data_IF_156452885622
#
_entry.id   IF_156452885622
#
_cell.length_a   1.000
_cell.length_b   1.000
_cell.length_c   1.000
_cell.angle_alpha   90.00
_cell.angle_beta   90.00
_cell.angle_gamma   90.00
#
_symmetry.space_group_name_H-M   'P 1'
#
loop_
_entity.id
_entity.type
_entity.pdbx_description
1 polymer ?
#
# COMPACT_ATOMS: atom_id res chain seq x y z
N UNK A 1 38.37 29.20 -63.21
CA UNK A 1 38.14 29.84 -61.76
C UNK A 1 37.13 29.15 -61.41
N UNK A 2 36.94 28.10 -60.21
CA UNK A 2 37.76 28.05 -59.67
C UNK A 2 38.08 26.59 -58.93
N UNK A 3 38.52 25.61 -58.86
CA UNK A 3 39.35 25.37 -58.24
C UNK A 3 38.84 25.01 -56.30
N UNK A 4 38.85 23.50 -56.42
CA UNK A 4 38.69 22.24 -55.00
C UNK A 4 39.06 23.10 -53.79
N UNK A 5 39.17 21.84 -52.91
CA UNK A 5 38.36 20.62 -52.49
C UNK A 5 38.04 20.24 -51.24
N UNK A 6 38.18 18.35 -51.05
CA UNK A 6 37.86 17.77 -49.83
C UNK A 6 36.95 17.62 -49.29
N UNK A 7 36.00 17.06 -48.62
CA UNK A 7 36.45 15.47 -48.08
C UNK A 7 35.43 14.72 -47.58
N UNK A 8 35.53 13.42 -48.15
CA UNK A 8 36.09 11.85 -47.85
C UNK A 8 35.14 11.91 -46.54
N UNK A 9 34.19 11.04 -46.17
CA UNK A 9 33.98 10.60 -44.94
C UNK A 9 33.58 9.11 -44.83
N UNK A 10 34.58 7.99 -44.51
CA UNK A 10 34.08 6.78 -44.62
C UNK A 10 33.22 6.90 -43.64
N UNK A 11 32.27 5.86 -43.92
CA UNK A 11 30.82 5.31 -43.16
C UNK A 11 31.75 4.47 -42.15
N UNK A 12 31.83 4.54 -40.90
CA UNK A 12 32.17 3.58 -40.37
C UNK A 12 31.58 2.46 -39.95
N UNK A 13 31.40 0.82 -39.73
CA UNK A 13 30.97 -0.17 -39.61
C UNK A 13 30.21 0.26 -38.98
N UNK A 14 28.80 -0.06 -38.86
CA UNK A 14 27.81 0.02 -37.45
C UNK A 14 28.56 -1.80 -36.46
N UNK A 15 28.55 -1.26 -35.48
CA UNK A 15 28.78 -2.41 -34.73
C UNK A 15 27.08 -2.73 -34.20
N UNK A 16 26.90 -4.13 -34.47
CA UNK A 16 25.71 -4.67 -34.39
C UNK A 16 25.95 -4.53 -33.31
N UNK A 17 25.24 -4.55 -31.95
CA UNK A 17 25.11 -4.56 -30.69
C UNK A 17 24.07 -5.93 -30.40
N UNK A 18 24.56 -7.16 -29.61
CA UNK A 18 24.11 -7.95 -29.64
C UNK A 18 22.62 -8.25 -29.01
N UNK A 19 21.91 -8.56 -30.53
CA UNK A 19 20.61 -8.60 -30.16
C UNK A 19 20.36 -9.04 -28.78
N UNK A 20 19.74 -9.03 -27.35
CA UNK A 20 20.15 -10.11 -26.56
C UNK A 20 18.86 -11.12 -26.71
N UNK A 21 19.44 -12.61 -26.99
CA UNK A 21 18.37 -13.70 -27.03
C UNK A 21 16.64 -13.24 -26.16
N UNK A 22 15.97 -13.86 -26.66
CA UNK A 22 14.62 -14.27 -26.36
C UNK A 22 14.65 -14.96 -24.99
N UNK A 23 14.65 -14.63 -23.98
CA UNK A 23 14.63 -14.99 -22.92
C UNK A 23 12.90 -15.45 -22.85
N UNK A 24 12.99 -16.64 -22.99
CA UNK A 24 11.53 -17.12 -22.81
C UNK A 24 10.88 -16.60 -21.17
N UNK A 25 9.64 -16.15 -21.16
CA UNK A 25 9.13 -15.24 -20.30
C UNK A 25 9.12 -16.50 -19.17
N UNK A 26 9.16 -15.75 -18.17
CA UNK A 26 9.33 -16.63 -16.67
C UNK A 26 8.25 -16.97 -16.43
N UNK A 27 8.04 -18.38 -15.60
CA UNK A 27 7.07 -19.34 -15.37
C UNK A 27 6.58 -18.67 -13.75
N UNK A 28 7.46 -18.27 -13.19
CA UNK A 28 7.16 -17.36 -11.90
C UNK A 28 8.39 -15.85 -11.65
N UNK A 29 7.29 -15.18 -11.26
CA UNK A 29 7.76 -14.05 -10.80
C UNK A 29 7.85 -13.48 -9.29
N UNK A 30 9.03 -13.21 -8.40
CA UNK A 30 9.12 -13.37 -7.19
C UNK A 30 9.44 -11.69 -6.72
N UNK A 31 8.20 -11.48 -6.64
CA UNK A 31 8.48 -10.21 -5.72
C UNK A 31 8.87 -9.87 -4.10
N UNK A 32 9.86 -9.36 -3.87
CA UNK A 32 10.31 -9.76 -2.33
C UNK A 32 10.47 -7.85 -2.79
N UNK A 33 9.84 -7.45 -1.24
CA UNK A 33 9.47 -5.68 -1.28
C UNK A 33 10.40 -5.58 0.28
N UNK A 34 11.34 -4.78 0.50
CA UNK A 34 12.37 -4.41 1.10
C UNK A 34 12.41 -3.02 1.85
N UNK A 35 12.40 -3.04 3.33
CA UNK A 35 12.39 -1.53 3.57
C UNK A 35 13.83 -1.70 5.05
N UNK A 36 14.86 -1.00 4.34
CA UNK A 36 16.06 -1.12 5.27
C UNK A 36 16.74 -2.02 5.57
N UNK A 37 16.26 -3.25 5.03
CA UNK A 37 16.52 -4.37 5.34
C UNK A 37 18.09 -5.12 4.41
N UNK A 38 18.81 -4.53 4.82
CA UNK A 38 20.16 -4.64 3.99
C UNK A 38 21.06 -5.66 4.61
N UNK A 39 20.74 -6.32 5.77
CA UNK A 39 21.46 -7.28 6.60
C UNK A 39 21.10 -8.74 5.86
N UNK A 40 19.88 -8.49 5.85
CA UNK A 40 19.19 -9.72 5.08
C UNK A 40 18.75 -10.46 4.01
N UNK A 41 18.63 -9.22 2.76
CA UNK A 41 18.15 -9.80 1.40
C UNK A 41 19.05 -9.95 0.65
N UNK A 42 20.35 -9.90 1.06
CA UNK A 42 21.74 -10.58 -0.04
C UNK A 42 21.61 -12.29 0.29
N UNK A 43 21.19 -12.96 1.78
CA UNK A 43 21.06 -14.44 1.66
C UNK A 43 19.71 -14.83 1.20
N UNK A 44 18.40 -13.67 1.41
CA UNK A 44 17.59 -14.16 0.32
C UNK A 44 17.42 -14.39 -0.73
N UNK A 45 18.27 -13.77 -1.42
CA UNK A 45 18.45 -14.09 -2.38
C UNK A 45 19.40 -14.89 -3.06
N UNK A 46 20.22 -15.24 -2.31
CA UNK A 46 21.11 -16.22 -3.12
C UNK A 46 20.02 -17.49 -2.31
N UNK A 47 19.59 -17.84 -1.62
CA UNK A 47 18.42 -18.85 -1.07
C UNK A 47 17.33 -18.78 -2.23
N UNK A 48 16.39 -18.03 -2.52
CA UNK A 48 15.37 -18.34 -3.60
C UNK A 48 16.14 -18.44 -5.36
N UNK A 49 17.59 -18.18 -5.65
CA UNK A 49 17.90 -18.46 -6.37
C UNK A 49 18.30 -20.05 -6.71
N UNK A 50 19.19 -20.25 -5.74
CA UNK A 50 19.39 -21.36 -5.59
C UNK A 50 17.95 -22.67 -5.82
N UNK A 51 16.79 -22.34 -4.96
CA UNK A 51 15.86 -23.00 -4.65
C UNK A 51 14.81 -23.37 -6.43
N UNK A 52 15.07 -22.11 -6.81
CA UNK A 52 14.73 -22.03 -8.54
C UNK A 52 15.40 -22.23 -9.31
N UNK A 53 17.08 -22.24 -9.16
CA UNK A 53 18.10 -22.67 -10.54
C UNK A 53 17.37 -23.54 -11.40
N UNK A 54 16.58 -24.48 -11.50
CA UNK A 54 15.93 -25.61 -12.35
C UNK A 54 14.63 -24.83 -13.01
N UNK A 55 14.19 -23.60 -12.32
CA UNK A 55 12.75 -23.01 -13.18
C UNK A 55 13.02 -22.16 -13.73
N UNK A 56 12.88 -21.32 -14.92
CA UNK A 56 12.30 -20.49 -15.70
C UNK A 56 11.55 -19.11 -14.38
N UNK A 57 12.63 -18.23 -13.77
CA UNK A 57 11.99 -17.27 -13.09
C UNK A 57 12.62 -15.91 -13.18
N UNK A 58 12.31 -14.96 -12.36
CA UNK A 58 12.61 -13.57 -12.29
C UNK A 58 12.07 -13.19 -10.64
N UNK A 59 13.45 -12.05 -10.57
CA UNK A 59 13.17 -11.77 -8.83
C UNK A 59 13.20 -10.58 -8.88
N UNK A 60 12.56 -9.82 -8.36
CA UNK A 60 12.16 -8.21 -8.30
C UNK A 60 12.00 -7.62 -7.21
N UNK A 61 12.82 -7.67 -6.66
CA UNK A 61 13.51 -6.56 -5.35
C UNK A 61 12.52 -4.85 -5.66
N UNK A 62 11.80 -4.68 -5.05
CA UNK A 62 11.39 -3.39 -4.57
C UNK A 62 11.64 -2.78 -3.43
N UNK A 63 12.48 -1.51 -3.18
CA UNK A 63 12.97 -1.40 -2.04
C UNK A 63 12.70 0.53 -1.91
N UNK A 64 11.54 0.60 -0.72
CA UNK A 64 11.41 1.98 -0.46
C UNK A 64 12.24 2.05 0.74
N UNK A 65 13.87 1.87 0.92
CA UNK A 65 14.43 2.87 1.72
C UNK A 65 14.58 4.01 1.65
N UNK A 66 15.43 4.86 2.79
CA UNK A 66 15.59 5.86 2.12
C UNK A 66 16.74 6.10 1.83
N UNK A 67 18.52 5.26 2.32
CA UNK A 67 19.25 5.23 1.98
C UNK A 67 19.45 4.14 0.91
N UNK A 68 21.15 3.88 0.66
CA UNK A 68 21.16 2.92 -0.48
C UNK A 68 21.82 1.65 -0.05
N UNK A 69 21.81 1.25 1.26
CA UNK A 69 22.08 0.46 1.73
C UNK A 69 21.84 -1.05 1.18
N UNK A 70 20.08 -1.06 1.18
CA UNK A 70 19.53 -2.14 0.68
C UNK A 70 20.40 -2.57 -0.56
N UNK A 71 19.50 -1.10 -1.50
CA UNK A 71 20.00 -1.59 -2.60
C UNK A 71 21.07 -1.46 -3.56
N UNK A 72 22.14 -1.32 -2.66
CA UNK A 72 23.72 -2.07 -3.17
C UNK A 72 23.87 -3.40 -2.81
N UNK A 73 23.65 -3.63 -1.60
CA UNK A 73 22.99 -5.43 -1.45
C UNK A 73 22.79 -5.94 -2.70
N UNK A 74 21.44 -5.72 -2.93
CA UNK A 74 21.08 -6.39 -4.39
C UNK A 74 21.94 -5.96 -5.72
N UNK A 75 22.12 -4.89 -6.18
CA UNK A 75 22.91 -4.93 -7.13
C UNK A 75 24.25 -5.61 -7.58
N UNK A 76 24.81 -6.36 -6.09
CA UNK A 76 25.90 -6.83 -6.37
C UNK A 76 25.39 -8.48 -6.83
N UNK A 77 24.00 -8.93 -6.12
CA UNK A 77 23.71 -10.31 -6.30
C UNK A 77 23.15 -10.23 -7.62
N UNK A 78 22.65 -9.20 -8.98
CA UNK A 78 22.30 -9.06 -10.05
C UNK A 78 23.46 -9.17 -10.43
N UNK A 79 24.75 -9.47 -10.07
CA UNK A 79 26.38 -9.45 -11.25
C UNK A 79 26.14 -11.35 -11.16
N UNK A 80 25.76 -12.01 -10.03
CA UNK A 80 26.24 -13.14 -10.06
C UNK A 80 24.60 -13.59 -10.43
N UNK A 81 23.21 -13.50 -10.38
CA UNK A 81 21.81 -13.85 -10.59
C UNK A 81 21.46 -13.07 -11.68
N UNK A 82 21.50 -13.37 -13.02
CA UNK A 82 21.23 -11.92 -13.60
C UNK A 82 19.46 -12.22 -14.21
N UNK A 83 18.88 -12.90 -13.28
CA UNK A 83 17.40 -12.85 -12.93
C UNK A 83 16.94 -12.10 -12.13
N UNK A 84 17.76 -11.22 -10.71
CA UNK A 84 17.52 -10.69 -10.09
C UNK A 84 17.41 -8.86 -10.89
N UNK A 85 16.22 -8.40 -10.32
CA UNK A 85 16.36 -6.55 -10.81
C UNK A 85 16.15 -6.03 -9.96
N UNK A 86 16.35 -4.66 -9.49
CA UNK A 86 15.99 -3.84 -8.30
C UNK A 86 15.09 -2.77 -9.04
N UNK A 87 13.79 -2.71 -8.46
CA UNK A 87 13.08 -1.47 -8.44
C UNK A 87 12.90 -0.41 -7.15
N UNK A 88 13.86 0.59 -7.34
CA UNK A 88 13.76 1.91 -6.18
C UNK A 88 12.92 2.35 -6.58
N UNK A 89 11.71 2.93 -5.04
CA UNK A 89 10.69 3.82 -5.34
C UNK A 89 11.01 5.26 -4.55
N UNK A 90 11.04 6.02 -4.69
CA UNK A 90 10.81 7.04 -4.05
C UNK A 90 9.97 7.85 -3.18
N UNK A 91 9.76 7.91 -2.13
CA UNK A 91 8.47 8.50 -1.31
C UNK A 91 7.13 7.21 -1.94
N UNK A 92 6.93 6.25 -2.43
CA UNK A 92 5.92 5.39 -2.45
C UNK A 92 5.84 4.93 -1.09
N UNK A 93 6.12 4.98 0.35
CA UNK A 93 6.32 4.07 1.12
C UNK A 93 4.66 3.12 1.29
N UNK A 94 4.90 1.92 1.49
CA UNK A 94 3.79 0.91 1.69
C UNK A 94 3.88 -0.47 1.33
N UNK A 95 4.14 -1.24 2.03
CA UNK A 95 4.16 -3.14 1.16
C UNK A 95 3.39 -3.47 0.52
N UNK A 96 1.82 -3.06 0.12
CA UNK A 96 0.96 -3.08 -0.62
C UNK A 96 1.00 -2.50 -1.86
N UNK A 97 1.91 -1.59 -2.20
CA UNK A 97 2.29 -0.81 -3.26
C UNK A 97 3.20 -1.09 -3.55
N UNK A 98 4.33 -1.51 -2.70
CA UNK A 98 5.49 -2.01 -3.50
C UNK A 98 5.28 -3.42 -4.42
N UNK A 99 4.86 -4.42 -3.60
CA UNK A 99 4.14 -5.35 -4.09
C UNK A 99 3.85 -5.48 -5.71
N UNK A 100 2.24 -4.61 -5.79
CA UNK A 100 1.50 -4.33 -6.89
C UNK A 100 2.91 -3.82 -7.55
N UNK A 101 3.44 -2.91 -7.35
CA UNK A 101 4.26 -2.27 -8.24
C UNK A 101 5.61 -3.32 -9.17
N UNK A 102 5.73 -3.63 -7.91
CA UNK A 102 6.54 -5.73 -8.81
C UNK A 102 5.88 -6.23 -9.80
N UNK A 103 4.42 -6.51 -9.15
CA UNK A 103 3.43 -7.19 -10.19
C UNK A 103 3.40 -6.54 -11.16
N UNK A 104 3.51 -5.48 -11.47
CA UNK A 104 3.23 -4.54 -12.44
C UNK A 104 4.64 -4.70 -13.79
N UNK A 105 5.62 -4.38 -12.91
CA UNK A 105 6.88 -5.11 -14.06
C UNK A 105 7.32 -6.58 -14.04
N UNK A 106 6.31 -7.57 -13.41
CA UNK A 106 6.86 -8.53 -13.64
C UNK A 106 6.02 -9.49 -15.03
N UNK A 107 7.12 -10.13 -15.52
CA UNK A 107 6.83 -11.24 -16.63
C UNK A 107 6.38 -12.45 -16.57
N UNK A 108 6.24 -13.15 -15.34
CA UNK A 108 6.65 -14.32 -15.19
C UNK A 108 4.67 -14.32 -14.97
N UNK A 109 4.55 -16.12 -15.49
CA UNK A 109 3.11 -16.45 -15.54
C UNK A 109 2.23 -16.80 -14.27
N UNK A 110 3.46 -16.75 -13.15
CA UNK A 110 2.91 -16.58 -12.12
C UNK A 110 3.45 -15.57 -11.41
N UNK A 111 2.95 -15.28 -10.38
CA UNK A 111 3.42 -14.24 -9.15
C UNK A 111 3.37 -14.49 -7.98
N UNK A 112 4.48 -14.30 -7.55
CA UNK A 112 4.73 -14.44 -5.70
C UNK A 112 4.72 -12.88 -4.90
N UNK A 113 5.01 -13.24 -3.58
CA UNK A 113 5.38 -12.23 -2.91
C UNK A 113 5.47 -12.72 -1.83
N UNK A 114 7.15 -12.14 -1.27
CA UNK A 114 7.48 -12.53 -0.19
C UNK A 114 8.08 -11.47 0.78
N UNK A 115 8.36 -11.22 1.71
CA UNK A 115 8.98 -10.37 2.65
C UNK A 115 10.59 -10.58 2.52
N UNK A 116 11.72 -9.37 2.33
CA UNK A 116 13.05 -9.60 2.40
C UNK A 116 13.86 -9.41 3.60
N UNK A 117 13.13 -9.65 5.13
CA UNK A 117 13.63 -9.86 6.36
C UNK A 117 14.17 -11.57 6.93
N UNK A 118 14.13 -12.57 5.89
CA UNK A 118 14.57 -13.63 5.47
C UNK A 118 13.78 -14.59 6.75
N UNK A 119 12.56 -14.01 7.32
CA UNK A 119 11.54 -15.11 7.97
C UNK A 119 10.67 -15.82 7.09
N UNK A 120 10.65 -16.13 6.12
CA UNK A 120 10.51 -16.72 5.30
C UNK A 120 11.01 -18.09 4.55
N UNK A 121 10.59 -19.42 4.34
CA UNK A 121 11.56 -19.97 4.03
C UNK A 121 11.60 -19.84 2.46
N UNK A 122 12.61 -19.62 1.64
CA UNK A 122 12.91 -19.69 0.31
C UNK A 122 12.02 -20.75 -0.90
N UNK A 123 12.15 -21.70 0.14
CA UNK A 123 11.20 -23.17 -0.68
C UNK A 123 10.04 -23.26 -0.58
N UNK A 124 9.22 -22.11 -0.17
CA UNK A 124 8.14 -22.11 -0.18
C UNK A 124 7.81 -21.84 -1.39
N UNK A 125 8.38 -20.54 -2.01
CA UNK A 125 7.99 -20.13 -3.76
C UNK A 125 7.85 -21.71 -4.35
N UNK A 126 8.89 -22.36 -4.68
CA UNK A 126 8.75 -23.52 -5.18
C UNK A 126 7.13 -24.33 -5.18
N UNK A 127 7.22 -24.91 -3.38
CA UNK A 127 6.36 -26.03 -2.76
C UNK A 127 4.87 -25.15 -3.55
N UNK A 128 4.75 -23.58 -3.46
CA UNK A 128 3.49 -23.07 -3.98
C UNK A 128 3.22 -23.24 -5.07
N UNK A 129 4.39 -23.08 -6.11
CA UNK A 129 4.62 -22.95 -7.17
C UNK A 129 3.74 -24.95 -8.07
N UNK A 130 4.69 -25.59 -7.72
CA UNK A 130 3.74 -27.04 -7.78
C UNK A 130 2.52 -27.42 -6.99
N UNK A 131 2.25 -26.61 -5.85
CA UNK A 131 0.78 -26.69 -5.45
C UNK A 131 -0.31 -26.07 -6.84
N UNK A 132 0.55 -24.81 -7.04
CA UNK A 132 -0.39 -24.32 -8.35
C UNK A 132 -0.92 -25.08 -9.28
N UNK A 133 0.16 -26.11 -10.30
CA UNK A 133 0.75 -26.42 -11.16
C UNK A 133 -0.31 -28.12 -11.05
N UNK A 134 -0.49 -28.45 -9.60
CA UNK A 134 -1.78 -30.02 -9.37
C UNK A 134 -3.41 -29.89 -9.59
N UNK A 135 -3.39 -28.37 -9.18
CA UNK A 135 -4.80 -28.29 -8.92
C UNK A 135 -5.38 -26.67 -9.62
N UNK A 136 -6.42 -26.71 -10.29
CA UNK A 136 -6.70 -25.58 -10.73
C UNK A 136 -7.51 -24.31 -9.14
N UNK A 137 -6.21 -23.78 -9.25
CA UNK A 137 -6.17 -22.84 -7.91
C UNK A 137 -5.63 -21.07 -8.57
N UNK A 138 -6.31 -20.44 -7.85
CA UNK A 138 -6.33 -19.28 -8.27
C UNK A 138 -5.13 -18.29 -7.52
N UNK A 139 -4.72 -18.95 -6.41
CA UNK A 139 -4.24 -18.31 -4.87
C UNK A 139 -3.54 -19.49 -4.04
N UNK A 140 -2.39 -19.15 -3.60
CA UNK A 140 -2.11 -20.22 -2.79
C UNK A 140 -1.21 -19.50 -1.81
N UNK A 141 -1.48 -19.71 -0.54
CA UNK A 141 -1.05 -19.15 0.96
C UNK A 141 -0.14 -19.67 1.75
N UNK A 142 0.80 -19.62 2.14
CA UNK A 142 1.61 -19.85 3.45
C UNK A 142 1.09 -19.63 4.51
N UNK A 143 0.69 -20.77 4.81
CA UNK A 143 -0.08 -20.63 6.62
C UNK A 143 0.58 -20.84 7.40
N UNK A 144 0.44 -20.10 8.53
CA UNK A 144 1.19 -20.84 10.10
C UNK A 144 0.51 -21.26 10.40
N UNK A 145 -0.99 -21.50 10.39
CA UNK A 145 -1.84 -21.97 10.93
C UNK A 145 -2.73 -23.49 10.54
N UNK A 146 -2.08 -24.25 9.62
CA UNK A 146 -2.73 -25.45 8.75
C UNK A 146 -2.19 -26.28 9.87
N UNK A 147 -1.04 -26.81 10.06
CA UNK A 147 -0.45 -27.92 10.78
C UNK A 147 -0.43 -28.22 12.44
N UNK A 148 -1.12 -27.36 13.18
CA UNK A 148 -0.99 -26.63 14.96
C UNK A 148 0.40 -26.62 14.89
N UNK A 149 0.78 -25.64 13.83
CA UNK A 149 2.70 -24.90 13.88
C UNK A 149 2.15 -23.45 14.06
N UNK A 150 2.28 -23.42 15.66
CA UNK A 150 2.22 -22.27 16.59
C UNK A 150 2.84 -21.41 15.73
N UNK A 151 2.37 -19.76 15.35
CA UNK A 151 2.75 -18.69 14.45
C UNK A 151 4.49 -18.62 14.25
N UNK A 152 5.32 -19.16 15.12
CA UNK A 152 6.59 -19.10 16.11
C UNK A 152 7.09 -17.66 16.33
N UNK A 153 5.64 -16.80 16.79
CA UNK A 153 5.46 -15.24 17.37
C UNK A 153 5.18 -15.33 19.00
N UNK A 154 5.93 -14.71 19.40
CA UNK A 154 5.51 -14.46 21.40
C UNK A 154 4.89 -12.82 21.64
N UNK A 155 3.98 -13.99 22.37
CA UNK A 155 2.85 -12.74 23.13
C UNK A 155 2.06 -12.10 22.99
N UNK A 156 1.91 -10.84 22.41
CA UNK A 156 0.73 -9.81 21.94
C UNK A 156 0.35 -10.02 20.37
N UNK A 157 1.56 -10.60 20.04
CA UNK A 157 1.66 -10.18 18.20
C UNK A 157 0.71 -11.51 18.48
N UNK A 158 0.60 -12.62 18.80
CA UNK A 158 0.18 -13.86 18.76
C UNK A 158 -1.48 -13.31 18.62
N UNK A 159 -1.97 -12.66 19.65
CA UNK A 159 -3.85 -12.14 19.99
C UNK A 159 -3.95 -11.40 18.80
N UNK A 160 -3.41 -10.50 18.60
CA UNK A 160 -3.39 -9.08 17.30
C UNK A 160 -3.80 -10.19 16.04
N UNK A 161 -2.56 -11.03 15.96
CA UNK A 161 -2.78 -11.68 14.65
C UNK A 161 -4.61 -12.80 14.71
N UNK A 162 -4.92 -13.36 15.94
CA UNK A 162 -6.00 -13.82 15.93
C UNK A 162 -7.49 -13.18 15.85
N UNK A 163 -6.77 -12.10 16.36
CA UNK A 163 -7.95 -10.71 16.30
C UNK A 163 -7.96 -10.40 15.02
N UNK A 164 -7.48 -9.93 13.99
CA UNK A 164 -7.14 -9.81 12.52
C UNK A 164 -7.77 -10.89 11.64
N UNK A 165 -7.60 -12.28 12.36
CA UNK A 165 -7.82 -13.30 11.59
C UNK A 165 -9.55 -13.70 11.58
N UNK A 166 -9.82 -13.60 13.10
CA UNK A 166 -11.27 -12.79 13.36
C UNK A 166 -12.14 -11.99 12.65
N UNK A 167 -12.04 -10.95 13.06
CA UNK A 167 -12.10 -10.41 12.03
C UNK A 167 -12.49 -10.27 10.57
N UNK A 168 -11.56 -10.31 9.97
CA UNK A 168 -11.37 -10.58 8.53
C UNK A 168 -12.05 -11.90 8.14
N UNK A 169 -12.44 -12.62 8.74
CA UNK A 169 -13.09 -13.95 9.08
C UNK A 169 -14.51 -13.24 8.88
N UNK A 170 -14.49 -12.86 9.62
CA UNK A 170 -16.32 -11.99 10.41
C UNK A 170 -16.86 -11.38 8.75
N UNK A 171 -15.98 -10.09 8.77
CA UNK A 171 -16.15 -9.50 8.24
C UNK A 171 -16.27 -9.66 6.16
N UNK A 172 -15.52 -10.33 5.93
CA UNK A 172 -15.26 -10.96 4.34
C UNK A 172 -15.45 -12.41 4.27
N UNK A 173 -16.01 -13.32 4.82
CA UNK A 173 -16.20 -14.70 4.71
C UNK A 173 -14.91 -15.89 4.24
N UNK A 174 -14.04 -14.92 4.35
CA UNK A 174 -12.84 -15.65 3.69
C UNK A 174 -13.00 -17.16 4.88
N UNK A 175 -12.60 -18.59 4.19
CA UNK A 175 -11.59 -19.51 4.44
C UNK A 175 -10.41 -19.56 4.39
N UNK A 176 -9.70 -18.56 4.75
CA UNK A 176 -8.16 -18.61 5.06
C UNK A 176 -7.81 -18.80 6.62
N UNK A 177 -7.01 -20.04 6.94
CA UNK A 177 -6.36 -19.85 8.22
C UNK A 177 -5.36 -18.80 8.26
N UNK A 178 -4.68 -18.17 7.54
CA UNK A 178 -3.70 -16.93 7.37
C UNK A 178 -3.91 -15.63 6.65
N UNK A 179 -5.12 -15.23 6.68
CA UNK A 179 -5.24 -13.83 5.87
C UNK A 179 -4.59 -13.13 5.94
N UNK A 180 -3.36 -13.40 6.77
CA UNK A 180 -2.54 -12.09 7.07
C UNK A 180 -1.00 -12.20 6.86
N UNK A 181 -1.53 -13.56 5.61
CA UNK A 181 0.31 -13.58 5.43
C UNK A 181 0.97 -12.82 4.47
N UNK A 182 2.52 -12.77 4.54
CA UNK A 182 3.22 -11.79 3.49
C UNK A 182 3.61 -12.81 2.50
N UNK A 183 2.92 -13.95 2.68
CA UNK A 183 4.15 -15.24 1.32
C UNK A 183 2.92 -15.93 1.12
N UNK A 184 2.53 -15.64 -0.57
CA UNK A 184 1.65 -15.90 -1.16
C UNK A 184 2.09 -16.07 -2.98
N UNK A 185 1.26 -16.94 -3.31
CA UNK A 185 1.47 -17.04 -4.76
C UNK A 185 -0.02 -16.75 -5.95
N UNK A 186 0.24 -15.86 -6.56
CA UNK A 186 -1.02 -16.30 -7.83
C UNK A 186 -0.97 -16.31 -8.89
N UNK A 187 -1.80 -16.79 -10.09
CA UNK A 187 -1.57 -16.59 -11.23
C UNK A 187 -1.48 -15.52 -12.23
N UNK A 188 -1.30 -14.92 -13.11
CA UNK A 188 -1.25 -13.93 -13.36
C UNK A 188 -2.75 -13.50 -13.68
N UNK A 189 -3.68 -14.29 -14.59
CA UNK A 189 -4.87 -14.14 -14.55
C UNK A 189 -6.30 -13.84 -13.64
N UNK A 190 -5.23 -14.17 -12.34
CA UNK A 190 -6.09 -13.84 -11.18
C UNK A 190 -5.80 -12.44 -10.58
N UNK A 191 -4.56 -12.04 -11.28
CA UNK A 191 -3.79 -10.56 -10.81
C UNK A 191 -4.86 -9.48 -11.32
N UNK A 192 -4.60 -10.15 -13.15
CA UNK A 192 -5.46 -8.70 -13.86
C UNK A 192 -6.54 -8.88 -13.70
N UNK A 193 -7.41 -9.80 -13.28
CA UNK A 193 -8.80 -9.83 -12.72
C UNK A 193 -8.95 -8.51 -11.38
N UNK A 194 -8.11 -8.62 -10.36
CA UNK A 194 -8.11 -8.15 -9.21
C UNK A 194 -7.90 -6.96 -9.27
N UNK A 195 -6.48 -6.69 -10.39
CA UNK A 195 -5.94 -5.36 -10.22
C UNK A 195 -6.59 -3.74 -9.95
N UNK A 196 -7.44 -3.99 -11.27
CA UNK A 196 -8.46 -2.44 -11.11
C UNK A 196 -9.04 -2.19 -9.49
N UNK A 197 -9.24 -2.68 -8.88
CA UNK A 197 -9.53 -2.76 -7.51
C UNK A 197 -9.20 -2.92 -6.42
N UNK A 198 -7.74 -3.44 -6.31
CA UNK A 198 -6.71 -3.25 -5.48
C UNK A 198 -6.56 -2.08 -5.06
N UNK A 199 -6.49 -1.88 -3.44
CA UNK A 199 -6.45 -0.10 -3.14
C UNK A 199 -5.03 0.20 -2.80
N UNK A 200 -4.06 -1.36 -2.72
CA UNK A 200 -2.62 -0.49 -2.96
C UNK A 200 -2.51 0.12 -1.52
N UNK A 201 -3.13 0.31 -0.48
CA UNK A 201 -3.37 0.83 0.87
C UNK A 201 -2.82 -0.50 1.92
N UNK A 202 -1.79 0.50 2.98
CA UNK A 202 -1.47 -0.44 4.20
C UNK A 202 -0.72 -1.59 4.31
N UNK A 203 -0.50 -2.55 4.86
CA UNK A 203 0.42 -3.96 4.99
C UNK A 203 -0.01 -5.41 4.55
N UNK A 204 -1.52 -5.88 4.23
CA UNK A 204 -2.11 -6.71 4.18
C UNK A 204 -2.45 -6.97 3.01
N UNK A 205 -1.77 -7.15 2.04
CA UNK A 205 -2.30 -7.19 0.46
C UNK A 205 -2.83 -8.05 0.23
N UNK A 206 -2.36 -9.44 0.75
CA UNK A 206 -3.35 -10.78 0.89
C UNK A 206 -4.69 -10.23 0.82
N UNK A 207 -5.62 -9.69 2.08
CA UNK A 207 -6.62 -9.66 1.79
C UNK A 207 -7.34 -8.76 0.62
N UNK A 208 -6.90 -7.82 0.34
CA UNK A 208 -6.92 -6.93 -1.06
C UNK A 208 -7.31 -7.68 -2.17
N UNK A 209 -6.34 -8.92 -2.14
CA UNK A 209 -6.34 -9.41 -3.19
C UNK A 209 -7.50 -10.53 -3.33
N UNK A 210 -8.03 -11.12 -2.21
CA UNK A 210 -8.59 -12.23 -2.42
C UNK A 210 -9.96 -11.48 -2.03
N UNK A 211 -10.26 -10.61 -1.87
CA UNK A 211 -11.39 -9.49 -1.43
C UNK A 211 -11.93 -8.89 -2.89
N UNK A 212 -11.24 -8.30 -3.51
CA UNK A 212 -11.15 -7.27 -4.84
C UNK A 212 -11.76 -8.20 -5.77
N UNK A 213 -11.46 -9.24 -6.08
CA UNK A 213 -12.54 -10.64 -7.16
C UNK A 213 -14.74 -9.99 -6.78
N UNK A 214 -15.00 -10.25 -8.24
CA UNK A 214 -16.36 -10.53 -8.29
C UNK A 214 -16.41 -12.25 -7.89
N UNK A 215 -15.98 -12.61 -8.41
CA UNK A 215 -15.31 -14.09 -7.89
C UNK A 215 -14.56 -14.16 -6.38
N UNK A 216 -15.39 -15.58 -6.03
CA UNK A 216 -14.16 -15.80 -4.79
C UNK A 216 -13.12 -16.34 -5.47
N UNK A 217 -11.34 -16.49 -5.11
CA UNK A 217 -10.59 -17.35 -5.77
C UNK A 217 -10.74 -18.64 -5.20
N UNK A 218 -10.30 -19.68 -5.96
CA UNK A 218 -9.79 -20.96 -6.12
C UNK A 218 -8.67 -21.22 -4.67
N UNK A 219 -8.51 -21.11 -3.62
CA UNK A 219 -7.44 -20.89 -2.92
C UNK A 219 -7.26 -22.42 -2.22
N UNK A 220 -5.85 -22.21 -2.34
CA UNK A 220 -4.59 -23.73 -1.48
C UNK A 220 -4.26 -23.24 0.03
N UNK A 221 -3.41 -23.75 0.73
CA UNK A 221 -2.81 -23.11 1.50
C UNK A 221 -1.09 -23.94 1.72
N UNK A 222 -0.11 -23.85 1.83
CA UNK A 222 0.87 -24.71 2.46
C UNK A 222 1.28 -24.17 3.75
N UNK A 223 1.92 -25.10 4.97
CA UNK A 223 1.97 -24.56 6.39
C UNK A 223 3.41 -24.23 5.58
N UNK A 224 3.93 -23.07 6.66
CA UNK A 224 4.64 -22.44 6.92
C UNK A 224 4.98 -22.41 8.50
N UNK A 225 6.70 -22.36 8.68
CA UNK A 225 7.07 -21.59 10.14
C UNK A 225 8.01 -20.33 9.56
N UNK A 226 7.88 -19.48 10.46
CA UNK A 226 8.35 -17.96 10.48
C UNK A 226 9.90 -18.62 11.17
N UNK A 227 10.97 -17.95 10.73
CA UNK A 227 12.30 -18.16 11.02
C UNK A 227 12.61 -17.08 11.94
N UNK A 228 12.83 -16.66 12.84
CA UNK A 228 13.30 -15.47 13.22
C UNK A 228 13.99 -14.43 12.50
N UNK A 229 13.90 -13.31 12.64
CA UNK A 229 14.53 -11.99 11.82
C UNK A 229 15.40 -11.88 11.90
N UNK A 230 16.53 -11.97 10.46
CA UNK A 230 17.70 -11.15 10.70
C UNK A 230 17.56 -9.56 10.17
N UNK A 231 17.96 -9.31 12.16
CA UNK A 231 18.15 -7.93 12.21
C UNK A 231 16.54 -6.63 12.23
N UNK A 232 16.33 -5.38 12.21
CA UNK A 232 15.36 -4.38 12.45
C UNK A 232 14.64 -4.25 13.26
N UNK A 233 13.70 -3.57 13.11
CA UNK A 233 12.71 -3.72 14.32
C UNK A 233 11.19 -3.92 13.80
N UNK A 234 10.66 -5.07 14.96
CA UNK A 234 9.11 -5.44 14.36
C UNK A 234 8.17 -4.27 14.66
N UNK A 235 7.72 -3.77 13.69
CA UNK A 235 6.50 -2.85 13.64
C UNK A 235 5.19 -3.04 13.52
N UNK A 236 4.52 -4.26 14.93
CA UNK A 236 3.63 -4.37 15.24
C UNK A 236 2.95 -3.20 15.81
N UNK A 237 2.41 -2.24 14.69
CA UNK A 237 2.01 -0.60 15.28
C UNK A 237 0.57 -1.07 15.66
N UNK A 238 -0.37 0.25 15.98
CA UNK A 238 -1.50 0.21 16.32
C UNK A 238 -1.97 0.73 14.86
N UNK A 239 -1.19 1.08 13.70
CA UNK A 239 -1.10 1.89 13.07
C UNK A 239 -1.62 0.30 12.06
N UNK A 240 -0.85 -0.91 12.26
CA UNK A 240 -1.49 -2.04 11.44
C UNK A 240 -3.08 -2.09 11.36
N UNK A 241 -2.91 -2.11 12.76
CA UNK A 241 -5.09 -2.56 13.10
C UNK A 241 -5.69 -1.52 12.36
N UNK A 242 -5.13 -0.22 12.23
CA UNK A 242 -6.40 0.63 11.66
C UNK A 242 -6.01 0.39 9.88
N UNK A 243 -4.89 0.42 9.25
CA UNK A 243 -4.89 -0.39 8.14
C UNK A 243 -5.63 -1.31 7.57
N UNK A 244 -5.77 -2.35 8.47
CA UNK A 244 -6.42 -3.24 8.08
C UNK A 244 -7.67 -3.18 7.91
N UNK A 245 -8.68 -2.43 9.49
CA UNK A 245 -10.13 -1.58 9.58
C UNK A 245 -10.45 -1.31 8.31
N UNK A 246 -9.73 0.14 8.04
CA UNK A 246 -10.18 0.38 6.85
C UNK A 246 -9.71 -0.08 5.60
N UNK A 247 -8.93 -1.60 5.06
CA UNK A 247 -9.33 -1.70 4.06
C UNK A 247 -10.54 -2.61 4.00
N UNK A 248 -10.61 -3.45 5.24
CA UNK A 248 -12.00 -4.09 5.27
C UNK A 248 -13.56 -3.13 5.34
N UNK A 249 -13.34 -2.07 5.84
CA UNK A 249 -14.54 -1.23 5.47
C UNK A 249 -14.75 -0.57 3.77
N UNK A 250 -13.72 -0.59 3.06
CA UNK A 250 -13.60 -0.48 1.76
C UNK A 250 -14.12 -1.56 0.92
N UNK A 251 -13.66 -2.94 1.49
CA UNK A 251 -13.70 -4.11 0.97
C UNK A 251 -15.19 -4.29 1.12
N UNK A 252 -15.80 -4.38 2.10
CA UNK A 252 -17.30 -4.54 2.83
C UNK A 252 -18.15 -3.71 2.01
N UNK A 253 -17.79 -2.60 1.93
CA UNK A 253 -18.85 -1.36 1.29
C UNK A 253 -18.90 -1.65 -0.60
N UNK A 254 -17.83 -2.61 -1.02
CA UNK A 254 -17.74 -2.21 -2.39
C UNK A 254 -17.22 -1.52 -2.97
N UNK A 255 -16.37 -0.61 -2.51
CA UNK A 255 -15.19 0.45 -2.76
C UNK A 255 -16.31 2.23 -2.72
N UNK A 256 -17.38 1.94 -2.00
CA UNK A 256 -18.06 3.15 -2.03
C UNK A 256 -17.42 4.55 -0.83
N UNK A 257 -16.96 3.23 0.14
CA UNK A 257 -15.98 4.11 1.00
C UNK A 257 -14.60 3.82 1.25
N UNK A 258 -13.52 4.77 0.25
CA UNK A 258 -12.52 4.11 0.36
C UNK A 258 -11.59 3.88 1.62
N UNK A 259 -10.46 2.99 1.72
CA UNK A 259 -9.70 3.05 2.95
C UNK A 259 -9.09 4.42 3.42
N UNK A 260 -8.42 5.11 2.47
CA UNK A 260 -7.94 6.50 3.13
C UNK A 260 -9.25 7.63 3.47
N UNK A 261 -10.09 7.40 2.78
CA UNK A 261 -11.45 8.49 3.87
C UNK A 261 -11.92 7.74 4.83
N UNK A 262 -12.14 6.51 4.95
CA UNK A 262 -12.56 5.76 6.26
C UNK A 262 -11.19 6.43 7.52
N UNK A 263 -9.56 5.93 7.18
CA UNK A 263 -8.75 6.73 7.99
C UNK A 263 -9.31 7.98 8.39
N UNK A 264 -9.67 9.07 7.57
CA UNK A 264 -9.79 10.47 7.67
C UNK A 264 -10.77 10.80 8.55
N UNK A 265 -11.66 10.27 8.19
CA UNK A 265 -13.24 10.09 9.22
C UNK A 265 -12.99 9.47 10.42
N UNK A 266 -11.98 8.52 10.54
CA UNK A 266 -11.77 8.42 12.51
C UNK A 266 -10.76 9.52 12.94
N UNK A 267 -9.46 9.81 11.99
CA UNK A 267 -9.54 10.72 12.59
C UNK A 267 -10.22 12.04 13.22
N UNK A 268 -11.02 12.09 12.04
CA UNK A 268 -11.68 13.75 12.46
C UNK A 268 -12.91 12.78 13.81
N UNK A 269 -13.13 11.54 13.97
CA UNK A 269 -13.63 11.29 15.14
C UNK A 269 -12.49 11.76 16.43
N UNK A 270 -11.36 11.27 16.49
CA UNK A 270 -10.80 11.51 17.35
C UNK A 270 -10.11 13.36 17.77
N UNK A 271 -10.30 14.20 16.54
CA UNK A 271 -10.22 15.37 16.80
C UNK A 271 -10.94 16.06 17.61
N UNK A 272 -12.45 15.82 17.45
CA UNK A 272 -13.83 15.45 18.53
C UNK A 272 -13.84 15.39 19.34
N UNK A 273 -13.15 14.20 20.01
CA UNK A 273 -13.18 13.85 21.31
C UNK A 273 -11.56 14.94 22.01
N UNK A 274 -10.99 15.23 20.70
CA UNK A 274 -10.11 16.32 21.57
C UNK A 274 -10.41 17.60 21.79
N UNK A 275 -11.55 18.03 20.87
CA UNK A 275 -12.27 19.32 21.23
C UNK A 275 -13.13 19.23 22.13
N UNK A 276 -13.86 18.15 22.30
CA UNK A 276 -15.13 18.05 23.45
C UNK A 276 -14.04 17.84 25.25
N UNK A 277 -12.55 17.75 25.17
CA UNK A 277 -12.00 17.25 26.25
C UNK A 277 -11.41 18.56 26.36
N UNK A 278 -10.79 19.30 25.74
CA UNK A 278 -10.31 20.72 25.54
C UNK A 278 -11.47 21.77 26.55
N UNK A 279 -12.54 21.89 25.54
CA UNK A 279 -13.72 22.55 25.99
C UNK A 279 -14.27 22.07 27.18
N UNK A 280 -14.48 21.22 27.80
CA UNK A 280 -14.70 20.45 29.20
C UNK A 280 -13.43 21.27 30.22
N UNK A 281 -12.32 20.50 29.66
CA UNK A 281 -11.83 21.28 30.84
C UNK A 281 -11.24 22.91 30.88
N UNK A 282 -11.80 23.42 29.56
CA UNK A 282 -12.00 24.87 29.69
C UNK A 282 -13.07 25.63 30.44
N UNK A 283 -14.09 24.64 30.57
CA UNK A 283 -15.18 25.01 31.42
C UNK A 283 -14.87 24.81 33.03
N UNK A 284 -14.39 23.52 33.33
CA UNK A 284 -13.96 23.01 34.43
C UNK A 284 -13.20 24.13 35.46
N UNK A 285 -12.45 24.55 34.27
CA UNK A 285 -11.60 25.91 35.14
C UNK A 285 -11.68 27.37 35.01
N UNK A 286 -13.16 27.15 34.86
CA UNK A 286 -13.90 28.68 34.56
C UNK A 286 -13.55 29.78 33.54
N UNK A 287 -12.46 29.00 32.95
CA UNK A 287 -12.09 29.59 31.64
C UNK A 287 -13.84 30.48 30.73
N UNK A 288 -14.01 31.05 29.67
CA UNK A 288 -14.76 31.98 28.68
C UNK A 288 -15.03 31.12 27.87
N UNK A 289 -16.38 30.72 27.20
CA UNK A 289 -16.70 29.76 26.43
C UNK A 289 -16.18 30.00 25.28
N UNK A 290 -16.00 31.30 25.15
CA UNK A 290 -15.35 31.68 23.58
C UNK A 290 -14.14 31.45 23.39
N UNK A 291 -13.22 30.89 25.04
CA UNK A 291 -12.04 31.09 24.76
C UNK A 291 -11.48 29.59 24.99
N UNK A 292 -12.52 28.44 25.28
CA UNK A 292 -12.04 27.28 25.61
C UNK A 292 -12.77 26.87 23.68
N UNK A 293 -13.68 27.43 23.54
CA UNK A 293 -14.09 26.91 22.23
C UNK A 293 -12.83 27.60 20.82
N UNK A 294 -12.47 28.23 21.01
CA UNK A 294 -10.80 28.84 19.91
C UNK A 294 -9.98 28.25 20.38
N UNK A 295 -9.86 27.62 21.51
CA UNK A 295 -8.78 26.48 22.20
C UNK A 295 -8.89 25.39 21.44
N UNK A 296 -10.31 24.56 21.89
CA UNK A 296 -10.49 22.96 21.20
C UNK A 296 -10.71 23.10 20.11
N UNK A 297 -11.32 23.95 18.56
CA UNK A 297 -11.27 23.59 17.36
C UNK A 297 -9.40 24.35 17.05
N UNK A 298 -8.70 25.12 17.97
CA UNK A 298 -7.34 25.36 17.50
C UNK A 298 -6.54 23.58 17.22
N UNK A 299 -7.04 22.92 18.83
CA UNK A 299 -5.67 22.13 19.24
C UNK A 299 -6.35 20.47 18.34
N UNK A 300 -7.62 21.03 18.59
CA UNK A 300 -8.19 19.75 17.55
C UNK A 300 -8.09 19.49 15.89
N UNK A 301 -8.04 20.56 15.43
CA UNK A 301 -7.25 20.99 13.80
C UNK A 301 -5.89 20.39 13.86
N UNK A 302 -4.84 20.97 14.58
CA UNK A 302 -3.56 20.44 14.37
C UNK A 302 -3.60 19.18 15.11
N UNK A 303 -4.35 18.47 15.85
CA UNK A 303 -4.26 16.93 16.32
C UNK A 303 -5.14 16.01 14.81
N UNK A 304 -5.60 16.70 14.40
CA UNK A 304 -6.63 16.03 12.71
C UNK A 304 -5.21 16.31 11.86
N UNK A 305 -4.25 17.32 11.73
CA UNK A 305 -3.49 17.27 10.71
C UNK A 305 -2.12 16.59 10.85
N UNK A 306 -1.92 16.36 11.95
CA UNK A 306 -0.50 15.49 12.19
C UNK A 306 -0.84 14.16 12.60
N UNK A 307 -1.96 13.81 12.86
CA UNK A 307 -2.30 12.30 12.44
C UNK A 307 -2.84 11.97 10.69
N UNK A 308 -3.15 12.72 10.38
CA UNK A 308 -3.92 12.63 8.85
C UNK A 308 -1.93 12.62 8.25
N UNK A 309 -1.29 13.31 8.63
CA UNK A 309 0.40 13.39 7.90
C UNK A 309 1.05 12.21 8.22
N UNK A 310 1.01 11.42 9.74
CA UNK A 310 1.78 10.37 10.11
C UNK A 310 0.69 8.92 9.77
N UNK A 311 -0.61 9.05 9.44
CA UNK A 311 -1.06 8.11 9.39
C UNK A 311 -1.85 8.23 7.36
N UNK A 312 -3.15 8.69 8.10
CA UNK A 312 -4.28 8.62 6.29
C UNK A 312 -3.06 9.28 5.03
N UNK A 313 -2.59 9.71 5.13
CA UNK A 313 -1.05 10.47 3.86
C UNK A 313 0.09 10.05 4.34
N UNK A 314 0.24 8.89 4.93
CA UNK A 314 1.83 8.44 4.86
C UNK A 314 2.71 8.09 3.67
N UNK A 315 2.35 8.42 2.92
CA UNK A 315 2.68 7.75 1.52
C UNK A 315 3.42 9.62 1.20
N UNK A 316 2.70 10.31 1.31
CA UNK A 316 2.98 12.02 0.89
C UNK A 316 3.40 12.42 2.04
N UNK A 317 3.87 12.05 3.54
CA UNK A 317 4.42 12.78 4.35
C UNK A 317 4.85 14.00 4.35
N UNK A 318 4.45 15.30 5.45
CA UNK A 318 5.11 16.71 4.74
C UNK A 318 6.23 16.66 6.14
N UNK A 319 7.40 17.22 5.97
CA UNK A 319 8.26 17.33 6.53
C UNK A 319 9.18 18.73 6.72
N UNK A 320 9.78 19.65 7.47
CA UNK A 320 10.28 20.62 7.59
C UNK A 320 9.61 21.78 6.89
N UNK A 321 9.77 22.99 6.42
CA UNK A 321 8.73 24.09 5.59
C UNK A 321 8.04 23.25 4.84
N UNK A 322 7.55 22.23 4.61
CA UNK A 322 6.30 21.81 3.85
C UNK A 322 5.42 21.65 4.78
N UNK A 323 5.39 21.10 5.96
CA UNK A 323 4.59 20.64 7.07
C UNK A 323 3.72 22.04 7.20
N UNK A 324 4.53 23.14 7.54
CA UNK A 324 3.59 24.44 7.38
C UNK A 324 2.75 24.52 6.95
N UNK A 325 3.05 24.95 5.47
CA UNK A 325 2.20 25.24 4.05
C UNK A 325 1.48 24.18 4.58
N UNK A 326 1.27 23.32 4.40
CA UNK A 326 0.57 22.01 3.96
C UNK A 326 -0.58 22.31 5.67
N UNK A 327 -0.05 22.29 7.00
CA UNK A 327 -1.16 22.99 8.09
C UNK A 327 -1.75 24.47 7.54
N UNK A 328 -1.22 25.12 7.15
CA UNK A 328 -1.98 26.43 6.75
C UNK A 328 -3.10 25.98 5.02
N UNK A 329 -2.93 25.22 4.36
CA UNK A 329 -3.66 25.01 3.51
C UNK A 329 -4.99 23.69 3.97
N UNK A 330 -4.38 22.99 5.14
CA UNK A 330 -5.62 22.39 6.20
C UNK A 330 -6.42 22.77 6.48
N UNK A 331 -6.15 24.13 6.75
CA UNK A 331 -6.92 24.89 7.47
C UNK A 331 -8.24 25.21 6.54
N UNK A 332 -7.83 25.99 5.33
CA UNK A 332 -8.59 26.69 4.06
C UNK A 332 -9.44 25.52 3.74
N UNK A 333 -8.47 24.23 3.89
CA UNK A 333 -9.59 23.46 3.39
C UNK A 333 -10.49 22.75 4.32
N UNK A 334 -10.37 22.93 5.59
CA UNK A 334 -11.10 22.98 6.52
C UNK A 334 -12.18 23.90 7.18
N UNK A 335 -12.31 24.60 6.83
CA UNK A 335 -12.97 26.04 6.44
C UNK A 335 -14.05 26.12 5.24
N UNK A 336 -13.47 25.50 4.18
CA UNK A 336 -14.51 25.23 3.24
C UNK A 336 -15.55 24.27 3.70
N UNK A 337 -15.13 23.40 4.13
CA UNK A 337 -16.23 22.17 4.51
C UNK A 337 -16.87 22.32 5.79
N UNK A 338 -16.70 23.58 6.50
CA UNK A 338 -17.00 24.04 7.64
C UNK A 338 -18.20 25.15 7.18
N UNK A 339 -18.28 25.78 6.22
CA UNK A 339 -19.06 26.22 5.47
C UNK A 339 -19.67 25.33 4.63
N UNK A 340 -19.50 24.65 3.90
CA UNK A 340 -20.73 23.64 3.70
C UNK A 340 -21.40 22.68 4.77
N UNK A 341 -21.22 22.98 5.39
CA UNK A 341 -21.33 21.83 6.75
C UNK A 341 -22.89 22.51 7.19
N UNK A 342 -22.55 23.79 7.46
CA UNK A 342 -23.61 25.21 7.31
C UNK A 342 -24.48 25.12 6.65
N UNK A 343 -24.16 25.58 5.60
CA UNK A 343 -24.77 26.05 4.44
C UNK A 343 -26.48 24.18 3.96
N UNK A 344 -25.64 23.35 4.01
CA UNK A 344 -26.48 22.01 4.10
C UNK A 344 -27.45 21.60 5.28
N UNK A 345 -26.91 22.40 6.31
CA UNK A 345 -27.77 22.11 7.55
C UNK A 345 -28.37 22.84 7.38
N UNK A 346 -28.03 24.52 7.64
CA UNK A 346 -29.19 25.55 7.55
C UNK A 346 -30.03 25.11 6.29
N UNK A 347 -29.98 24.24 5.26
CA UNK A 347 -30.72 24.34 4.14
C UNK A 347 -31.93 23.32 4.52
N UNK A 348 -31.18 22.08 4.56
CA UNK A 348 -32.06 20.98 5.28
C UNK A 348 -33.20 21.52 5.99
N UNK A 349 -32.66 22.33 7.17
CA UNK A 349 -33.40 22.96 8.36
C UNK A 349 -34.62 23.55 7.78
N UNK A 350 -34.48 24.25 6.71
CA UNK A 350 -35.17 25.35 6.47
C UNK A 350 -36.48 24.81 5.51
N UNK A 351 -35.87 23.66 4.98
CA UNK A 351 -36.88 22.55 4.38
C UNK A 351 -37.87 21.45 5.04
N UNK A 352 -37.62 21.21 6.41
CA UNK A 352 -38.61 21.44 7.63
C UNK A 352 -37.91 19.55 8.06
N UNK A 353 -36.40 19.54 7.50
CA UNK A 353 -35.67 18.61 8.22
C UNK A 353 -35.29 18.60 9.60
N UNK A 354 -35.41 17.55 10.57
CA UNK A 354 -35.39 17.49 12.05
C UNK A 354 -33.89 18.26 12.16
N UNK A 355 -33.64 19.04 13.38
CA UNK A 355 -31.74 19.65 13.45
C UNK A 355 -31.24 18.76 13.19
N UNK A 356 -31.50 17.80 13.81
CA UNK A 356 -30.51 16.34 14.61
C UNK A 356 -29.87 15.63 12.92
N UNK A 357 -30.90 15.34 12.23
CA UNK A 357 -30.72 15.06 11.01
C UNK A 357 -30.13 16.22 9.49
N UNK A 358 -30.60 17.34 10.03
CA UNK A 358 -29.64 18.48 9.14
C UNK A 358 -28.44 18.62 9.49
N UNK A 359 -28.31 18.44 10.35
CA UNK A 359 -26.86 18.25 10.93
C UNK A 359 -26.12 17.51 11.06
N UNK A 360 -26.51 16.62 11.29
CA UNK A 360 -25.69 15.48 10.76
C UNK A 360 -25.67 15.11 9.77
N UNK A 361 -26.31 15.29 8.66
CA UNK A 361 -26.06 15.64 7.33
C UNK A 361 -24.94 16.85 6.43
N UNK A 362 -25.10 17.66 7.12
CA UNK A 362 -24.08 19.03 6.87
C UNK A 362 -22.75 18.35 7.79
N UNK A 363 -22.73 17.85 8.58
CA UNK A 363 -21.43 17.18 9.35
C UNK A 363 -20.84 16.25 8.30
N UNK A 364 -21.15 15.52 7.59
CA UNK A 364 -21.23 14.38 6.80
C UNK A 364 -20.70 14.57 5.54
N UNK A 365 -21.83 15.97 4.90
CA UNK A 365 -20.77 15.99 3.64
C UNK A 365 -19.91 17.37 3.90
N UNK A 366 -19.88 17.98 4.51
CA UNK A 366 -18.53 18.73 4.92
C UNK A 366 -17.31 18.09 5.45
N UNK A 367 -17.21 17.32 6.21
CA UNK A 367 -16.40 15.56 5.86
C UNK A 367 -15.97 15.37 4.81
N UNK A 368 -17.14 14.88 3.55
CA UNK A 368 -16.44 14.70 2.66
C UNK A 368 -15.66 15.78 1.50
N UNK A 369 -16.66 17.01 1.77
CA UNK A 369 -15.19 17.95 1.25
C UNK A 369 -14.62 18.22 1.52
N UNK A 370 -13.87 18.10 3.04
CA UNK A 370 -12.47 18.40 3.65
C UNK A 370 -12.00 17.33 3.10
N UNK A 371 -12.36 15.96 3.22
CA UNK A 371 -11.45 14.87 2.82
C UNK A 371 -10.79 15.27 1.49
N UNK A 372 -11.80 15.25 0.17
CA UNK A 372 -11.40 16.02 -0.85
C UNK A 372 -10.83 17.20 -1.15
N UNK A 373 -10.65 18.05 -0.21
CA UNK A 373 -9.75 19.23 -0.70
C UNK A 373 -8.90 19.13 -0.05
N UNK A 374 -8.49 18.52 0.88
CA UNK A 374 -7.22 18.19 1.35
C UNK A 374 -6.48 17.02 0.76
N UNK A 375 -6.79 16.39 0.08
CA UNK A 375 -6.33 15.79 -0.98
C UNK A 375 -5.62 16.68 -2.26
N UNK A 376 -6.32 17.54 -2.73
CA UNK A 376 -5.79 18.39 -3.79
C UNK A 376 -4.90 19.06 -3.16
N UNK A 377 -5.56 19.65 -2.13
CA UNK A 377 -4.65 21.67 -1.55
C UNK A 377 -3.60 21.04 -0.96
N UNK A 378 -3.48 20.06 -0.14
CA UNK A 378 -2.36 19.44 0.77
C UNK A 378 -1.30 18.43 0.91
N UNK A 379 -2.21 17.39 0.65
CA UNK A 379 -1.04 16.08 0.34
C UNK A 379 -1.60 15.80 -1.31
N UNK A 380 -0.95 16.46 -2.18
CA UNK A 380 -1.02 16.58 -3.92
C UNK A 380 -0.45 15.07 -4.05
N UNK A 381 -0.73 14.61 -5.05
CA UNK A 381 -0.34 13.54 -6.13
C UNK A 381 1.35 13.46 -6.30
N UNK A 382 2.39 13.05 -6.03
CA UNK A 382 3.56 13.67 -6.61
C UNK A 382 3.80 13.39 -7.82
N UNK A 383 4.54 14.10 -8.60
CA UNK A 383 4.70 14.47 -10.02
C UNK A 383 4.59 12.77 -10.42
N UNK A 384 5.32 11.79 -10.28
CA UNK A 384 5.53 10.53 -10.56
C UNK A 384 4.12 9.99 -10.93
N UNK A 385 3.40 10.00 -9.49
CA UNK A 385 2.35 9.91 -9.65
C UNK A 385 1.39 10.13 -10.89
N UNK A 386 1.33 11.12 -11.35
CA UNK A 386 0.86 12.01 -12.11
C UNK A 386 1.17 11.47 -13.71
N UNK A 387 1.97 11.27 -13.98
CA UNK A 387 2.88 10.70 -15.34
C UNK A 387 2.08 9.47 -15.32
N UNK A 388 2.29 8.56 -14.40
CA UNK A 388 1.87 7.12 -14.34
C UNK A 388 0.18 7.07 -14.82
N UNK A 389 -0.90 8.13 -14.00
CA UNK A 389 -1.78 8.30 -14.05
C UNK A 389 -2.36 8.60 -15.75
N UNK A 390 -1.64 10.09 -16.30
CA UNK A 390 -1.36 10.44 -17.62
C UNK A 390 -1.26 9.05 -18.72
N UNK A 391 -0.24 8.42 -18.28
CA UNK A 391 -0.24 6.86 -19.02
C UNK A 391 -0.72 5.96 -19.12
N UNK A 392 -1.58 5.69 -17.90
CA UNK A 392 -2.67 4.66 -18.06
C UNK A 392 -3.80 5.33 -18.72
N UNK A 393 -4.46 6.66 -18.63
CA UNK A 393 -5.26 7.04 -19.03
C UNK A 393 -5.23 7.45 -21.13
N UNK A 394 -3.78 7.10 -21.21
CA UNK A 394 -3.35 7.02 -22.63
C UNK A 394 -3.36 5.83 -23.39
N UNK A 395 -3.17 4.84 -22.33
CA UNK A 395 -3.42 3.66 -22.79
C UNK A 395 -4.77 3.07 -22.46
N UNK A 396 -5.57 3.55 -22.02
CA UNK A 396 -6.98 3.33 -22.18
C UNK A 396 -7.96 3.63 -22.87
N UNK A 397 -7.26 5.23 -23.41
CA UNK A 397 -7.84 5.85 -24.47
C UNK A 397 -7.49 5.58 -26.26
N UNK A 398 -6.34 4.15 -26.27
CA UNK A 398 -6.17 3.67 -27.24
C UNK A 398 -6.83 2.42 -27.23
N UNK A 399 -7.48 1.69 -26.41
CA UNK A 399 -8.20 0.35 -26.43
C UNK A 399 -9.74 0.30 -26.87
N UNK A 400 -9.86 2.00 -26.63
CA UNK A 400 -11.32 2.35 -27.39
C UNK A 400 -11.34 2.75 -28.71
N UNK A 401 -10.84 2.28 -29.40
CA UNK A 401 -10.95 2.69 -31.19
C UNK A 401 -10.48 1.39 -31.83
#
# INVERSE_FOLDING_TARGET
>A
MLQHPLSGALAAPRRDVPVMASQASPRVSVVICTLDEHEAIGGVLDDVSADLASVPHEIIVVDDSLDDATARVVLERTRVYPAVRLIRRDGAGGLASAAIAGWDAARGETLAVMDGDGQHDPRLIRRMLERLSQAPVDVVVASRYLDGSGPGLTGFRHWGSRAGIGVSSLLLGLRLADPLSGCFMMTRAWYETVRPRLSGLGFKILIDVVASARRRPRLAQVPTVLRSRVGGVSKLDLRVVFDLLALLVEKRTGGALPARMTQFLFVGLTGLLVHLTVLSTGRALGAPFWLGQSCAIFLAMNWNFMLNNGLTFRDRRLRGPALWRGLASFYVACLGGAIVSEAVGAGLHALGAPWFAAGATGALLGAFWNYRAVQRLTWRPTAAVRKARTVLATLAGRAVR
#
